data_IF_980511493520
#
_entry.id   IF_980511493520
#
_cell.length_a   1.000
_cell.length_b   1.000
_cell.length_c   1.000
_cell.angle_alpha   90.00
_cell.angle_beta   90.00
_cell.angle_gamma   90.00
#
_symmetry.space_group_name_H-M   'P 1'
#
loop_
_entity.id
_entity.type
_entity.pdbx_description
1 polymer ?
#
# COMPACT_ATOMS: atom_id res chain seq x y z
N UNK A 1 -8.66 -9.27 -7.06
CA UNK A 1 -9.18 -7.67 -7.65
C UNK A 1 -8.46 -6.60 -6.60
N UNK A 2 -8.01 -6.84 -5.91
CA UNK A 2 -7.58 -4.74 -4.76
C UNK A 2 -5.98 -4.99 -5.94
N UNK A 3 -5.12 -6.09 -5.82
CA UNK A 3 -3.81 -5.44 -6.31
C UNK A 3 -3.90 -5.12 -7.41
N UNK A 4 -4.78 -5.41 -8.47
CA UNK A 4 -4.83 -5.18 -9.97
C UNK A 4 -5.44 -3.71 -9.89
N UNK A 5 -5.93 -3.33 -8.94
CA UNK A 5 -6.64 -1.70 -8.99
C UNK A 5 -5.45 -1.14 -8.26
N UNK A 6 -5.05 -1.45 -7.18
CA UNK A 6 -3.18 -0.83 -6.80
C UNK A 6 -2.86 -0.81 -7.72
N UNK A 7 -1.91 -1.67 -8.25
CA UNK A 7 -1.04 -1.82 -9.73
C UNK A 7 -1.77 -0.53 -10.59
N UNK A 8 -3.21 -0.59 -11.06
CA UNK A 8 -3.55 0.23 -12.18
C UNK A 8 -2.93 1.66 -11.48
N UNK A 9 -3.68 2.10 -10.37
CA UNK A 9 -3.48 3.20 -9.68
C UNK A 9 -1.87 4.09 -10.02
N UNK A 10 -1.38 2.90 -9.25
CA UNK A 10 0.01 3.42 -9.39
C UNK A 10 0.65 3.44 -10.46
N UNK A 11 0.31 2.58 -11.76
CA UNK A 11 1.51 2.72 -13.21
C UNK A 11 0.09 4.05 -13.96
N UNK A 12 -1.22 4.24 -13.81
CA UNK A 12 -1.68 5.50 -14.67
C UNK A 12 -1.26 6.59 -14.16
N UNK A 13 -0.91 6.55 -12.38
CA UNK A 13 -0.50 8.33 -11.63
C UNK A 13 1.46 8.30 -11.58
N UNK A 14 1.96 8.94 -12.25
CA UNK A 14 3.88 8.63 -12.09
C UNK A 14 4.10 9.39 -10.86
N UNK A 15 3.19 10.54 -10.38
CA UNK A 15 3.25 11.01 -9.46
C UNK A 15 2.80 10.46 -7.79
N UNK A 16 2.32 9.58 -8.06
CA UNK A 16 1.81 8.44 -7.06
C UNK A 16 2.90 7.33 -7.21
N UNK A 17 3.11 7.06 -8.33
CA UNK A 17 4.41 6.13 -7.68
C UNK A 17 5.40 6.68 -7.33
N UNK A 18 6.20 7.52 -7.74
CA UNK A 18 7.23 8.13 -7.40
C UNK A 18 7.10 8.39 -5.22
N UNK A 19 5.91 8.92 -5.07
CA UNK A 19 5.47 9.25 -3.82
C UNK A 19 5.30 8.12 -2.76
N UNK A 20 4.76 6.79 -3.56
CA UNK A 20 5.19 5.41 -3.21
C UNK A 20 6.32 4.59 -2.93
N UNK A 21 7.19 5.03 -3.84
CA UNK A 21 8.40 4.83 -3.86
C UNK A 21 9.37 5.61 -2.55
N UNK A 22 8.97 6.92 -2.60
CA UNK A 22 9.55 7.33 -1.37
C UNK A 22 9.46 7.19 -0.28
N UNK A 23 8.41 6.46 0.61
CA UNK A 23 8.20 5.59 1.30
C UNK A 23 9.57 4.84 1.86
N UNK A 24 9.75 4.45 0.60
CA UNK A 24 11.54 3.83 1.12
C UNK A 24 11.23 2.10 1.62
N UNK A 25 12.00 2.22 3.22
CA UNK A 25 11.66 0.98 3.96
C UNK A 25 10.47 1.20 5.01
N UNK A 26 9.96 2.20 4.73
CA UNK A 26 8.96 2.70 5.64
C UNK A 26 7.90 1.46 5.81
N UNK A 27 7.26 1.68 6.93
CA UNK A 27 5.92 0.13 7.04
C UNK A 27 5.02 1.42 7.16
N UNK A 28 4.23 0.95 5.72
CA UNK A 28 2.42 1.93 5.68
C UNK A 28 1.66 1.26 6.16
N UNK A 29 0.90 1.87 6.88
CA UNK A 29 -0.16 1.56 7.93
C UNK A 29 -1.46 1.82 7.48
N UNK A 30 -2.83 1.86 7.37
CA UNK A 30 -3.92 2.02 6.87
C UNK A 30 -4.84 2.14 8.61
N UNK A 31 -4.66 3.59 9.16
CA UNK A 31 -5.08 3.50 10.74
C UNK A 31 -6.03 3.72 10.78
N UNK A 32 -7.00 3.13 10.68
CA UNK A 32 -8.72 3.05 11.02
C UNK A 32 -9.89 2.22 12.08
N UNK A 33 -10.63 2.85 12.49
CA UNK A 33 -11.40 1.94 13.67
C UNK A 33 -12.42 1.09 12.95
N UNK A 34 -12.84 1.50 11.58
CA UNK A 34 -13.68 1.19 10.88
C UNK A 34 -13.75 0.17 10.18
N UNK A 35 -12.34 -0.71 9.73
CA UNK A 35 -11.85 -1.57 9.12
C UNK A 35 -10.90 -2.40 9.61
N UNK A 36 -10.96 -3.73 10.43
CA UNK A 36 -9.71 -4.47 10.45
C UNK A 36 -9.50 -5.19 9.78
N UNK A 37 -9.53 -5.63 8.99
CA UNK A 37 -9.19 -6.26 7.70
C UNK A 37 -8.06 -5.84 6.86
N UNK A 38 -9.01 -4.43 6.20
CA UNK A 38 -7.84 -3.86 5.34
C UNK A 38 -7.00 -2.70 5.70
N UNK A 39 -7.15 -2.34 7.23
CA UNK A 39 -6.49 -1.62 8.16
C UNK A 39 -6.33 -1.84 9.35
N UNK A 40 -5.58 -1.30 10.66
CA UNK A 40 -4.96 -1.35 11.70
C UNK A 40 -6.05 -1.76 12.78
N UNK A 41 -7.49 -1.41 12.16
CA UNK A 41 -8.53 -1.55 13.33
C UNK A 41 -8.51 -0.25 14.43
N UNK A 42 -7.56 0.13 14.17
CA UNK A 42 -7.71 1.55 15.38
C UNK A 42 -7.02 1.54 16.38
N UNK A 43 -6.46 -0.01 16.99
CA UNK A 43 -6.24 -0.64 18.22
C UNK A 43 -4.30 -1.45 17.71
N UNK A 44 -4.44 -1.62 16.04
CA UNK A 44 -3.06 -1.74 15.65
C UNK A 44 -3.42 -3.24 15.67
N UNK A 45 -4.09 -4.24 15.69
CA UNK A 45 -4.70 -5.86 15.55
C UNK A 45 -5.44 -5.76 14.69
N UNK A 46 -5.60 -4.99 13.82
CA UNK A 46 -5.92 -5.44 12.11
C UNK A 46 -4.96 -5.78 11.32
N UNK A 47 -5.63 -6.64 10.33
CA UNK A 47 -4.71 -7.38 9.30
C UNK A 47 -3.75 -6.49 8.50
N UNK A 48 -4.49 -4.92 8.27
CA UNK A 48 -3.25 -3.91 7.38
C UNK A 48 -2.99 -4.55 6.12
N UNK A 49 -3.59 -4.96 5.82
CA UNK A 49 -3.84 -6.09 4.30
C UNK A 49 -3.82 -4.80 3.14
N UNK A 50 -4.09 -3.62 3.33
CA UNK A 50 -4.04 -2.76 2.28
C UNK A 50 -2.31 -2.03 2.44
N UNK A 51 -2.22 -1.82 3.33
CA UNK A 51 -0.65 -1.60 3.62
C UNK A 51 0.52 -2.38 3.25
N UNK A 52 -0.06 -4.09 3.66
CA UNK A 52 1.05 -5.02 2.96
C UNK A 52 1.11 -4.94 1.36
N UNK A 53 -0.32 -5.00 0.96
CA UNK A 53 0.17 -4.65 -0.54
C UNK A 53 0.52 -3.68 -1.09
N UNK A 54 0.40 -2.57 -0.69
CA UNK A 54 1.04 -1.36 -1.28
C UNK A 54 2.70 -1.45 -1.09
N UNK A 55 3.11 -2.39 0.41
CA UNK A 55 4.54 -2.22 0.09
C UNK A 55 5.13 -3.61 -0.80
N UNK A 56 4.57 -4.58 -0.72
CA UNK A 56 4.63 -5.27 -1.87
C UNK A 56 4.46 -4.87 -3.54
N UNK A 57 3.55 -4.01 -3.86
CA UNK A 57 4.00 -3.41 -5.19
C UNK A 57 5.05 -2.37 -5.66
N UNK A 58 5.59 -1.99 -4.42
CA UNK A 58 6.36 -1.25 -4.04
C UNK A 58 7.79 -1.69 -4.43
N UNK A 59 7.88 -2.93 -4.27
CA UNK A 59 8.68 -3.88 -4.36
C UNK A 59 8.87 -4.03 -5.72
N UNK A 60 7.57 -4.93 -6.31
CA UNK A 60 7.75 -5.04 -7.70
C UNK A 60 7.88 -3.37 -8.71
N UNK A 61 7.30 -2.33 -8.30
CA UNK A 61 7.78 -1.29 -9.19
C UNK A 61 9.12 -0.56 -9.17
N UNK A 62 9.87 -0.88 -7.56
CA UNK A 62 11.17 -0.61 -7.69
C UNK A 62 12.04 -1.28 -8.60
N UNK A 63 11.75 -2.96 -9.01
CA UNK A 63 12.14 -3.53 -9.70
C UNK A 63 12.02 -3.29 -11.34
N UNK A 64 10.73 -3.04 -11.56
CA UNK A 64 10.37 -2.63 -12.98
C UNK A 64 10.83 -1.24 -13.61
N UNK A 65 12.05 -1.67 -13.93
CA UNK A 65 12.90 0.01 -14.78
C UNK A 65 11.89 0.56 -15.56
#
# INVERSE_FOLDING_TARGET
MMRKALRAKFEQHAELRALLLATAHAKLVEHTENDAYWGDGGNGKGKNRLGYLLMELREQLAIEK
#
